data_IF_776011235705
#
_entry.id   IF_776011235705
#
_cell.length_a   1.000
_cell.length_b   1.000
_cell.length_c   1.000
_cell.angle_alpha   90.00
_cell.angle_beta   90.00
_cell.angle_gamma   90.00
#
_symmetry.space_group_name_H-M   'P 1'
#
loop_
_entity.id
_entity.type
_entity.pdbx_description
1 polymer ?
#
# COMPACT_ATOMS: atom_id res chain seq x y z
N UNK A 1 9.88 -15.12 37.23
CA UNK A 1 10.68 -13.93 36.99
C UNK A 1 11.53 -13.92 36.42
N UNK A 2 11.18 -13.25 34.97
CA UNK A 2 12.31 -13.16 34.24
C UNK A 2 13.61 -12.42 34.24
N UNK A 3 14.85 -12.54 34.38
CA UNK A 3 15.81 -12.01 34.58
C UNK A 3 16.29 -10.75 33.93
N UNK A 4 16.64 -9.99 34.28
CA UNK A 4 17.58 -9.39 33.82
C UNK A 4 18.54 -8.89 32.77
N UNK A 5 19.55 -10.33 33.39
CA UNK A 5 20.56 -10.82 32.16
C UNK A 5 19.54 -11.56 31.22
N UNK A 6 18.61 -12.07 30.73
CA UNK A 6 17.77 -12.28 29.76
C UNK A 6 17.69 -11.84 28.91
N UNK A 7 16.39 -10.31 29.60
CA UNK A 7 15.94 -9.10 28.55
C UNK A 7 16.96 -8.52 27.92
N UNK A 8 18.43 -8.35 28.83
CA UNK A 8 19.94 -8.05 28.22
C UNK A 8 20.49 -8.74 26.98
N UNK A 9 19.70 -10.59 26.74
CA UNK A 9 20.36 -11.34 25.54
C UNK A 9 18.73 -11.22 24.67
N UNK A 10 17.80 -11.11 24.54
CA UNK A 10 16.63 -10.66 23.84
C UNK A 10 17.16 -9.15 23.13
N UNK A 11 17.80 -8.07 23.58
CA UNK A 11 17.81 -7.04 23.52
C UNK A 11 18.63 -7.25 21.73
N UNK A 12 19.75 -8.07 21.94
CA UNK A 12 20.96 -8.49 20.93
C UNK A 12 20.48 -8.85 19.36
N UNK A 13 19.16 -9.56 20.10
CA UNK A 13 18.57 -9.97 18.91
C UNK A 13 17.86 -9.18 17.81
N UNK A 14 17.60 -9.73 16.79
CA UNK A 14 16.76 -8.80 15.38
C UNK A 14 15.23 -9.36 15.86
N UNK A 15 14.24 -8.48 15.32
CA UNK A 15 13.06 -8.62 15.63
C UNK A 15 12.63 -9.58 14.77
N UNK A 16 13.17 -10.21 14.19
CA UNK A 16 12.55 -11.46 13.30
C UNK A 16 13.30 -12.91 13.83
N UNK A 17 13.99 -12.52 14.31
CA UNK A 17 14.78 -13.98 15.40
C UNK A 17 13.71 -13.86 16.74
N UNK A 18 13.20 -12.74 17.45
CA UNK A 18 12.50 -12.71 18.54
C UNK A 18 11.27 -12.82 18.31
N UNK A 19 10.78 -12.42 17.08
CA UNK A 19 9.30 -12.97 16.34
C UNK A 19 9.13 -14.92 16.18
N UNK A 20 10.63 -15.53 15.90
CA UNK A 20 10.43 -16.63 15.10
C UNK A 20 11.00 -17.68 16.94
N UNK A 21 11.03 -16.62 17.70
CA UNK A 21 11.36 -17.66 18.96
C UNK A 21 10.38 -17.41 20.00
N UNK A 22 9.75 -16.33 19.74
CA UNK A 22 8.04 -15.98 20.07
C UNK A 22 7.02 -16.78 19.55
N UNK A 23 7.49 -17.24 18.30
CA UNK A 23 6.72 -18.21 17.63
C UNK A 23 6.42 -19.56 18.26
N UNK A 24 8.02 -19.87 18.53
CA UNK A 24 8.36 -21.23 18.84
C UNK A 24 7.69 -21.50 20.87
N UNK A 25 7.82 -19.92 21.33
CA UNK A 25 7.24 -19.92 22.66
C UNK A 25 6.17 -20.41 23.09
N UNK A 26 5.26 -19.89 22.03
CA UNK A 26 3.31 -19.73 21.66
C UNK A 26 2.72 -21.45 21.31
N UNK A 27 3.80 -22.06 20.76
CA UNK A 27 3.47 -23.76 20.67
C UNK A 27 3.48 -24.10 21.70
N UNK A 28 3.56 -23.29 22.80
CA UNK A 28 4.05 -24.11 24.37
C UNK A 28 2.97 -23.30 24.91
N UNK A 29 2.22 -22.82 24.69
CA UNK A 29 1.07 -21.95 25.49
C UNK A 29 -0.18 -22.23 25.58
N UNK A 30 0.02 -23.20 27.02
CA UNK A 30 -0.92 -23.78 27.41
C UNK A 30 -2.23 -22.76 27.93
N UNK A 31 -2.50 -21.90 27.21
CA UNK A 31 -3.83 -21.04 27.26
C UNK A 31 -4.54 -21.26 25.79
N UNK A 32 -3.82 -21.68 24.94
CA UNK A 32 -4.25 -21.72 23.54
C UNK A 32 -4.29 -20.76 23.15
N UNK A 33 -3.88 -19.19 23.66
CA UNK A 33 -3.86 -17.89 23.02
C UNK A 33 -3.06 -17.89 21.60
N UNK A 34 -3.44 -17.62 20.86
CA UNK A 34 -3.29 -17.21 19.12
C UNK A 34 -1.99 -16.39 19.64
N UNK A 35 -0.83 -16.64 19.48
CA UNK A 35 0.31 -15.63 19.11
C UNK A 35 0.01 -14.39 18.21
N UNK A 36 -0.01 -12.87 18.31
CA UNK A 36 -0.13 -12.02 17.68
C UNK A 36 1.05 -11.72 17.27
N UNK A 37 1.59 -12.31 15.71
CA UNK A 37 2.44 -11.70 15.27
C UNK A 37 2.87 -10.25 14.95
N UNK A 38 3.72 -9.39 16.19
CA UNK A 38 3.37 -8.27 16.78
C UNK A 38 4.08 -7.62 15.68
N UNK A 39 4.54 -8.00 14.31
CA UNK A 39 4.85 -7.08 13.64
C UNK A 39 3.90 -6.77 12.30
N UNK A 40 2.68 -7.43 12.07
CA UNK A 40 1.71 -7.88 11.28
C UNK A 40 0.43 -7.90 11.86
N UNK A 41 -0.34 -7.32 12.10
CA UNK A 41 -1.61 -8.49 12.55
C UNK A 41 -2.34 -8.50 11.10
N UNK A 42 -2.10 -9.68 11.16
CA UNK A 42 -3.29 -10.15 9.68
C UNK A 42 -5.02 -10.10 9.98
N UNK A 43 -5.64 -9.21 9.01
CA UNK A 43 -6.56 -9.32 9.84
C UNK A 43 -7.41 -10.79 9.07
N UNK A 44 -8.38 -10.85 10.26
CA UNK A 44 -9.66 -12.36 10.59
C UNK A 44 -10.73 -11.84 10.10
N UNK A 45 -11.03 -10.89 9.04
CA UNK A 45 -12.11 -10.38 8.17
C UNK A 45 -11.37 -9.94 7.10
N UNK A 46 -12.33 -10.10 5.88
CA UNK A 46 -12.28 -9.89 4.42
C UNK A 46 -13.04 -9.30 3.79
N UNK A 47 -13.24 -8.67 2.53
CA UNK A 47 -13.91 -7.68 1.96
C UNK A 47 -14.61 -8.88 1.10
N UNK A 48 -16.08 -9.23 0.67
CA UNK A 48 -16.70 -10.06 0.51
C UNK A 48 -17.35 -9.99 -0.85
N UNK A 49 -18.30 -8.85 -0.79
CA UNK A 49 -18.68 -8.22 -2.17
C UNK A 49 -17.65 -7.91 -3.42
N UNK A 50 -16.41 -7.18 -2.94
CA UNK A 50 -15.75 -6.98 -4.06
C UNK A 50 -14.99 -8.21 -4.54
N UNK A 51 -14.87 -9.45 -3.98
CA UNK A 51 -14.28 -10.81 -4.00
C UNK A 51 -15.13 -10.96 -4.69
N UNK A 52 -16.36 -11.42 -4.82
CA UNK A 52 -17.51 -12.02 -5.40
C UNK A 52 -17.78 -11.30 -6.85
N UNK A 53 -17.40 -9.92 -6.77
CA UNK A 53 -17.43 -8.88 -7.79
C UNK A 53 -16.53 -9.03 -8.62
N UNK A 54 -15.34 -9.51 -8.19
CA UNK A 54 -14.68 -9.60 -9.33
C UNK A 54 -13.97 -11.48 -9.55
N UNK A 55 -15.09 -12.34 -9.09
CA UNK A 55 -15.17 -14.20 -9.63
C UNK A 55 -16.24 -13.69 -10.61
N UNK A 56 -17.37 -12.70 -10.09
CA UNK A 56 -18.27 -12.64 -11.33
C UNK A 56 -17.85 -12.22 -12.78
N UNK A 57 -17.05 -10.39 -12.41
CA UNK A 57 -16.55 -10.27 -13.72
C UNK A 57 -15.61 -11.39 -14.39
N UNK A 58 -14.72 -12.54 -13.42
CA UNK A 58 -13.65 -13.60 -14.43
C UNK A 58 -15.04 -14.01 -15.47
N UNK A 59 -16.24 -14.50 -14.54
CA UNK A 59 -17.17 -15.29 -15.44
C UNK A 59 -17.67 -14.68 -16.66
N UNK A 60 -17.61 -13.71 -17.04
CA UNK A 60 -18.25 -12.74 -17.90
C UNK A 60 -17.42 -12.78 -18.78
N UNK A 61 -15.75 -12.56 -18.05
CA UNK A 61 -14.67 -12.44 -19.18
C UNK A 61 -14.49 -13.86 -19.87
N UNK A 62 -14.89 -14.95 -19.27
CA UNK A 62 -14.78 -16.14 -20.14
C UNK A 62 -15.75 -16.50 -20.91
N UNK A 63 -16.91 -15.86 -20.76
CA UNK A 63 -17.83 -15.92 -21.18
C UNK A 63 -17.77 -14.98 -22.64
N UNK A 64 -17.37 -13.97 -22.50
CA UNK A 64 -16.67 -13.50 -23.73
C UNK A 64 -15.67 -14.16 -24.55
N UNK A 65 -14.85 -14.53 -23.78
CA UNK A 65 -13.60 -14.99 -24.41
C UNK A 65 -14.17 -16.15 -25.18
N UNK A 66 -14.69 -16.93 -24.85
CA UNK A 66 -15.69 -18.24 -25.54
C UNK A 66 -16.61 -17.69 -26.85
N UNK A 67 -16.21 -16.56 -27.48
CA UNK A 67 -17.17 -15.72 -28.53
C UNK A 67 -16.54 -15.99 -29.48
N UNK A 68 -15.02 -16.06 -29.37
CA UNK A 68 -14.38 -15.56 -30.30
C UNK A 68 -13.36 -16.77 -30.52
N UNK A 69 -13.50 -18.32 -29.57
CA UNK A 69 -13.03 -18.84 -29.89
C UNK A 69 -13.60 -19.84 -28.81
N UNK A 70 -14.18 -21.52 -29.02
CA UNK A 70 -15.11 -22.16 -27.65
C UNK A 70 -14.50 -23.49 -28.49
N UNK A 71 -13.44 -24.17 -27.48
CA UNK A 71 -12.68 -25.39 -28.18
C UNK A 71 -12.82 -26.47 -26.95
N UNK A 72 -13.46 -26.79 -26.13
CA UNK A 72 -13.35 -27.60 -24.87
C UNK A 72 -13.22 -26.96 -23.98
N UNK A 73 -11.58 -27.05 -23.04
CA UNK A 73 -11.48 -25.56 -22.30
C UNK A 73 -10.37 -24.86 -22.69
N UNK A 74 -10.22 -24.45 -24.02
CA UNK A 74 -10.11 -23.24 -24.61
C UNK A 74 -11.36 -22.10 -25.46
N UNK A 75 -10.35 -21.29 -24.65
CA UNK A 75 -11.07 -19.93 -25.26
C UNK A 75 -10.41 -18.95 -26.05
N UNK A 76 -11.01 -17.60 -26.77
CA UNK A 76 -9.94 -16.95 -27.29
C UNK A 76 -10.14 -15.41 -26.27
N UNK A 77 -10.00 -14.65 -27.12
CA UNK A 77 -9.14 -13.25 -26.57
C UNK A 77 -10.99 -12.25 -26.35
N UNK A 78 -11.01 -11.81 -25.64
CA UNK A 78 -12.10 -10.78 -25.32
C UNK A 78 -12.46 -9.50 -26.45
N UNK A 79 -13.49 -9.33 -27.69
CA UNK A 79 -14.13 -8.70 -28.46
C UNK A 79 -14.43 -7.30 -27.44
N UNK A 80 -14.16 -5.84 -27.80
CA UNK A 80 -14.63 -4.84 -27.29
C UNK A 80 -15.90 -4.26 -28.22
N UNK A 81 -15.62 -4.85 -29.07
CA UNK A 81 -17.22 -4.12 -30.01
C UNK A 81 -18.66 -4.81 -29.09
N UNK A 82 -19.40 -3.66 -29.06
CA UNK A 82 -20.69 -3.79 -28.30
C UNK A 82 -20.15 -4.43 -26.89
N UNK A 83 -19.35 -4.70 -26.26
CA UNK A 83 -19.20 -5.35 -25.01
C UNK A 83 -19.77 -4.19 -23.70
N UNK A 84 -20.66 -3.35 -24.32
CA UNK A 84 -21.26 -2.48 -22.93
C UNK A 84 -22.63 -3.32 -22.88
N UNK A 85 -23.27 -3.26 -24.06
CA UNK A 85 -24.28 -3.74 -24.43
C UNK A 85 -24.53 -5.51 -23.93
N UNK A 86 -23.62 -6.45 -24.02
CA UNK A 86 -23.24 -7.66 -23.68
C UNK A 86 -22.95 -7.97 -21.93
N UNK A 87 -22.01 -7.36 -21.17
CA UNK A 87 -22.31 -6.38 -20.20
C UNK A 87 -23.28 -6.41 -19.51
N UNK A 88 -24.72 -5.17 -19.68
CA UNK A 88 -25.54 -4.90 -19.22
C UNK A 88 -26.52 -6.74 -18.89
N UNK A 89 -26.70 -6.97 -20.19
CA UNK A 89 -27.03 -8.39 -20.51
C UNK A 89 -26.89 -9.32 -19.76
N UNK A 90 -25.49 -9.66 -19.86
CA UNK A 90 -25.23 -10.56 -18.77
C UNK A 90 -25.58 -10.76 -16.55
N UNK A 91 -25.56 -9.29 -16.45
CA UNK A 91 -26.22 -9.26 -15.62
C UNK A 91 -27.49 -8.97 -14.72
N UNK A 92 -27.41 -9.99 -14.19
CA UNK A 92 -28.60 -10.20 -13.25
C UNK A 92 -29.01 -9.20 -12.40
N UNK A 93 -30.07 -8.11 -12.43
CA UNK A 93 -30.27 -7.17 -11.68
C UNK A 93 -31.10 -7.46 -10.28
N UNK A 94 -31.36 -8.38 -10.00
CA UNK A 94 -31.87 -8.75 -8.58
C UNK A 94 -30.91 -9.83 -7.63
N UNK A 95 -29.38 -9.66 -8.16
CA UNK A 95 -28.03 -10.21 -7.57
C UNK A 95 -27.52 -8.89 -7.39
N UNK A 96 -27.28 -9.41 -5.98
CA UNK A 96 -26.43 -7.90 -5.35
C UNK A 96 -24.87 -7.86 -5.74
N UNK A 97 -24.17 -8.88 -5.94
CA UNK A 97 -22.66 -8.89 -6.64
C UNK A 97 -22.90 -8.28 -8.31
N UNK A 98 -24.00 -8.66 -8.99
CA UNK A 98 -24.41 -7.70 -10.31
C UNK A 98 -24.52 -6.16 -10.35
N UNK A 99 -25.95 -5.91 -8.98
CA UNK A 99 -25.82 -4.78 -8.86
C UNK A 99 -24.66 -4.19 -8.38
N UNK A 100 -23.72 -4.46 -7.62
CA UNK A 100 -22.48 -3.73 -7.28
C UNK A 100 -21.56 -3.27 -8.66
N UNK A 101 -21.59 -4.35 -9.52
CA UNK A 101 -20.49 -4.12 -10.98
C UNK A 101 -21.52 -3.66 -11.37
N UNK A 102 -22.41 -3.22 -11.66
CA UNK A 102 -23.40 -2.37 -12.42
C UNK A 102 -22.88 -1.08 -11.47
N UNK A 103 -23.08 -0.97 -10.70
CA UNK A 103 -23.31 0.24 -9.59
C UNK A 103 -21.65 1.13 -9.82
N UNK A 104 -20.22 0.30 -10.69
CA UNK A 104 -19.12 0.30 -10.22
C UNK A 104 -18.61 0.87 -11.68
N UNK A 105 -19.56 0.81 -12.91
CA UNK A 105 -19.46 1.20 -14.00
C UNK A 105 -20.37 2.67 -14.18
N UNK A 106 -21.36 2.35 -13.87
CA UNK A 106 -22.23 4.00 -13.38
C UNK A 106 -21.21 4.94 -12.73
N UNK A 107 -20.60 4.29 -11.71
CA UNK A 107 -19.97 5.83 -10.90
C UNK A 107 -18.61 6.24 -11.77
N UNK A 108 -17.88 5.19 -12.43
CA UNK A 108 -16.74 5.51 -13.06
C UNK A 108 -17.18 6.31 -14.05
N UNK A 109 -18.35 5.85 -15.27
CA UNK A 109 -19.07 6.86 -15.82
C UNK A 109 -19.52 8.64 -15.56
N UNK A 110 -20.46 8.70 -14.12
CA UNK A 110 -20.94 9.60 -14.35
C UNK A 110 -20.53 10.57 -13.36
N UNK A 111 -19.28 9.70 -12.24
CA UNK A 111 -18.49 10.84 -11.39
C UNK A 111 -17.40 10.76 -12.19
N UNK A 112 -16.20 9.61 -12.49
CA UNK A 112 -15.03 9.95 -13.00
C UNK A 112 -15.22 10.40 -14.17
N UNK A 113 -15.61 10.32 -14.76
CA UNK A 113 -15.86 10.96 -16.39
C UNK A 113 -15.38 10.25 -17.09
N UNK A 114 -15.46 8.49 -17.14
CA UNK A 114 -14.50 7.37 -17.97
C UNK A 114 -15.41 7.09 -18.78
N UNK A 115 -15.14 6.36 -20.18
CA UNK A 115 -15.79 6.13 -21.03
C UNK A 115 -15.86 4.76 -20.65
N UNK A 116 -17.25 4.14 -21.08
CA UNK A 116 -18.02 2.73 -20.64
C UNK A 116 -17.69 1.55 -21.43
N UNK A 117 -17.45 1.67 -22.28
CA UNK A 117 -16.94 0.94 -23.37
C UNK A 117 -15.43 0.62 -23.36
N UNK A 118 -14.39 1.75 -23.07
CA UNK A 118 -13.13 1.30 -22.85
C UNK A 118 -12.89 0.69 -21.29
N UNK A 119 -13.48 1.55 -20.46
CA UNK A 119 -13.55 0.59 -18.73
C UNK A 119 -14.18 -0.73 -18.90
N UNK A 120 -15.22 -1.06 -19.64
CA UNK A 120 -15.49 -2.30 -19.09
C UNK A 120 -14.19 -3.60 -19.97
N UNK A 121 -13.97 -2.75 -21.63
CA UNK A 121 -12.77 -3.43 -21.84
C UNK A 121 -11.84 -4.15 -21.22
N UNK A 122 -11.44 -2.94 -21.13
CA UNK A 122 -10.00 -2.59 -19.53
C UNK A 122 -10.38 -3.84 -18.11
N UNK A 123 -11.48 -3.21 -17.66
CA UNK A 123 -11.27 -4.43 -16.34
C UNK A 123 -11.92 -6.53 -16.86
N UNK A 124 -12.52 -6.13 -17.64
CA UNK A 124 -12.74 -7.42 -18.78
C UNK A 124 -11.48 -8.29 -19.38
N UNK A 125 -10.46 -7.64 -19.78
CA UNK A 125 -9.49 -8.30 -20.13
C UNK A 125 -8.27 -8.11 -19.31
N UNK A 126 -8.11 -7.49 -18.04
CA UNK A 126 -7.32 -7.61 -17.02
C UNK A 126 -7.64 -8.47 -15.82
N UNK A 127 -9.23 -8.69 -15.98
CA UNK A 127 -9.29 -10.28 -14.92
C UNK A 127 -8.83 -11.16 -15.56
N UNK A 128 -8.79 -11.52 -16.97
CA UNK A 128 -8.69 -12.64 -17.60
C UNK A 128 -7.44 -12.88 -17.65
N UNK A 129 -6.05 -11.57 -17.97
CA UNK A 129 -4.60 -11.99 -17.99
C UNK A 129 -4.48 -11.95 -18.93
N UNK A 130 -5.33 -11.95 -19.65
CA UNK A 130 -4.61 -12.36 -21.03
C UNK A 130 -3.73 -11.89 -22.00
N UNK A 131 -3.42 -10.29 -21.46
CA UNK A 131 -2.56 -9.59 -22.06
C UNK A 131 -1.09 -9.11 -20.79
N UNK A 132 -0.05 -8.52 -21.97
CA UNK A 132 0.72 -7.72 -20.25
C UNK A 132 0.10 -6.34 -20.03
N UNK A 133 0.49 -6.10 -18.93
CA UNK A 133 -0.07 -4.71 -18.51
C UNK A 133 0.54 -3.17 -19.37
N UNK A 134 -0.06 -3.07 -19.81
CA UNK A 134 -0.44 -1.47 -20.98
C UNK A 134 -0.94 -0.24 -20.77
N UNK A 135 -0.20 0.59 -20.12
CA UNK A 135 1.00 0.91 -20.03
C UNK A 135 1.35 0.08 -18.55
N UNK A 136 3.00 -0.17 -19.20
CA UNK A 136 3.77 -1.28 -18.01
C UNK A 136 3.45 -0.14 -16.50
N UNK A 137 3.44 0.18 -16.40
CA UNK A 137 3.52 1.34 -15.45
C UNK A 137 1.38 1.10 -14.20
N UNK A 138 1.00 1.59 -14.85
CA UNK A 138 -0.74 1.24 -14.80
C UNK A 138 -1.28 0.70 -15.71
N UNK A 139 -2.65 0.72 -15.76
CA UNK A 139 -3.44 0.87 -16.77
C UNK A 139 -4.36 1.68 -16.12
N UNK A 140 -4.85 2.79 -17.55
CA UNK A 140 -5.59 3.80 -17.64
C UNK A 140 -6.56 4.39 -16.99
N UNK A 141 -7.63 3.29 -17.01
CA UNK A 141 -8.86 3.55 -15.80
C UNK A 141 -8.48 3.03 -14.86
N UNK A 142 -7.86 2.32 -14.49
CA UNK A 142 -7.16 1.65 -13.33
C UNK A 142 -6.85 2.83 -12.72
N UNK A 143 -6.09 3.64 -13.26
CA UNK A 143 -5.15 4.45 -12.54
C UNK A 143 -5.76 5.51 -11.89
N UNK A 144 -7.06 6.15 -12.94
CA UNK A 144 -7.88 7.24 -12.49
C UNK A 144 -9.05 6.71 -11.54
N UNK A 145 -9.40 5.67 -11.06
CA UNK A 145 -10.04 4.87 -9.85
C UNK A 145 -9.34 4.89 -8.85
N UNK A 146 -7.82 4.48 -8.76
CA UNK A 146 -7.42 4.62 -7.68
C UNK A 146 -7.00 6.06 -6.98
N UNK A 147 -6.74 6.72 -8.17
CA UNK A 147 -6.68 7.93 -8.11
C UNK A 147 -7.81 8.59 -7.16
N UNK A 148 -9.19 8.20 -7.41
CA UNK A 148 -10.25 9.09 -7.25
C UNK A 148 -10.27 8.08 -6.04
N UNK A 149 -9.66 6.97 -5.63
CA UNK A 149 -10.02 6.45 -4.10
C UNK A 149 -8.83 6.95 -2.59
N UNK A 150 -7.50 7.35 -3.97
CA UNK A 150 -6.63 7.82 -2.60
C UNK A 150 -7.12 9.39 -2.50
N UNK A 151 -7.64 9.89 -2.86
CA UNK A 151 -8.41 11.89 -3.04
C UNK A 151 -9.08 11.45 -1.87
N UNK A 152 -9.65 10.65 -2.03
CA UNK A 152 -11.51 10.23 -0.92
C UNK A 152 -10.79 10.19 0.39
N UNK A 153 -9.44 8.88 0.43
CA UNK A 153 -8.87 8.72 1.77
C UNK A 153 -7.34 9.34 2.63
N UNK A 154 -7.14 10.28 1.43
CA UNK A 154 -5.78 10.59 2.30
C UNK A 154 -5.41 11.67 1.60
N UNK A 155 -6.04 12.37 1.07
CA UNK A 155 -5.39 14.05 0.03
C UNK A 155 -6.27 15.15 1.22
N UNK A 156 -7.19 14.76 2.37
CA UNK A 156 -8.17 15.85 2.59
C UNK A 156 -8.79 16.38 1.59
N UNK A 157 -9.15 18.03 1.84
CA UNK A 157 -9.47 19.07 1.16
C UNK A 157 -8.33 18.86 -0.45
N UNK A 158 -7.35 18.74 -0.53
CA UNK A 158 -6.37 18.62 -1.48
C UNK A 158 -7.03 18.23 -2.91
N UNK A 159 -7.51 18.82 -4.12
CA UNK A 159 -7.76 18.26 -5.12
C UNK A 159 -6.53 18.08 -6.29
N UNK A 160 -5.48 16.52 -5.65
CA UNK A 160 -4.77 16.16 -6.57
C UNK A 160 -4.42 14.82 -7.10
N UNK A 161 -6.07 15.05 -7.43
CA UNK A 161 -6.27 13.38 -8.22
C UNK A 161 -5.59 13.55 -10.22
N UNK A 162 -6.03 14.63 -10.49
CA UNK A 162 -5.58 14.70 -11.58
C UNK A 162 -3.93 14.89 -11.84
N UNK A 163 -3.20 15.15 -10.50
CA UNK A 163 -1.74 15.34 -10.69
C UNK A 163 -0.56 14.65 -10.40
N UNK A 164 -1.67 13.55 -9.59
CA UNK A 164 -1.34 12.21 -8.82
C UNK A 164 -0.66 11.36 -10.12
N UNK A 165 0.28 10.62 -10.17
CA UNK A 165 0.52 9.21 -10.91
C UNK A 165 1.05 7.79 -9.78
N UNK A 166 -0.06 6.82 -10.47
CA UNK A 166 0.78 5.46 -9.39
C UNK A 166 1.43 4.88 -10.17
N UNK A 167 2.10 3.71 -9.31
CA UNK A 167 2.27 2.83 -9.62
C UNK A 167 1.82 1.25 -8.90
N UNK A 168 0.93 0.23 -8.81
CA UNK A 168 1.16 -0.59 -8.51
C UNK A 168 1.61 -1.83 -8.58
N UNK A 169 2.37 -2.21 -7.44
CA UNK A 169 2.77 -2.89 -6.73
C UNK A 169 2.87 -4.03 -5.79
N UNK A 170 3.88 -5.25 -6.00
CA UNK A 170 3.22 -6.27 -5.06
C UNK A 170 3.13 -5.77 -3.61
N UNK A 171 2.41 -4.95 -3.12
CA UNK A 171 1.91 -4.49 -1.58
C UNK A 171 3.09 -3.26 -1.46
N UNK A 172 3.24 -2.65 -0.10
CA UNK A 172 4.01 -2.01 0.59
C UNK A 172 5.20 -2.30 0.79
N UNK A 173 5.63 -4.04 0.67
CA UNK A 173 7.04 -4.20 0.76
C UNK A 173 7.61 -4.18 -0.31
N UNK A 174 7.07 -4.60 -1.64
CA UNK A 174 8.01 -4.47 -2.78
C UNK A 174 7.80 -2.87 -3.29
N UNK A 175 6.92 -1.57 -2.63
CA UNK A 175 7.13 -0.39 -2.83
C UNK A 175 8.53 -0.28 -2.16
N UNK A 176 8.52 -0.18 -1.26
CA UNK A 176 9.89 0.42 -0.28
C UNK A 176 11.02 -0.28 -0.94
N UNK A 177 11.10 -1.32 -1.41
CA UNK A 177 12.19 -1.61 -2.24
C UNK A 177 12.48 -0.80 -3.53
N UNK A 178 11.10 -0.46 -4.34
CA UNK A 178 11.79 -0.43 -5.36
C UNK A 178 11.93 1.05 -5.15
N UNK A 179 11.42 1.81 -4.25
CA UNK A 179 11.74 3.31 -3.86
C UNK A 179 13.21 3.77 -3.45
N UNK A 180 14.04 2.70 -2.50
CA UNK A 180 15.24 2.41 -1.87
C UNK A 180 15.96 2.26 -3.35
N UNK A 181 16.21 1.68 -3.95
CA UNK A 181 16.59 1.24 -5.26
C UNK A 181 16.38 2.20 -5.82
N UNK A 182 15.59 2.85 -6.36
CA UNK A 182 15.60 3.85 -7.36
C UNK A 182 15.98 4.84 -7.18
N UNK A 183 15.79 5.59 -5.49
CA UNK A 183 16.31 6.74 -4.57
C UNK A 183 18.16 6.33 -5.24
N UNK A 184 18.57 5.68 -4.99
CA UNK A 184 19.97 5.13 -5.05
C UNK A 184 20.66 5.31 -6.56
N UNK A 185 20.02 4.47 -7.79
CA UNK A 185 20.77 4.18 -8.79
C UNK A 185 20.05 5.63 -9.58
N UNK A 186 19.70 6.68 -8.83
CA UNK A 186 19.22 7.68 -9.18
C UNK A 186 19.70 8.76 -8.75
N UNK A 187 20.91 8.34 -7.65
CA UNK A 187 22.13 9.33 -7.19
C UNK A 187 21.11 10.12 -6.12
N UNK A 188 20.35 10.12 -5.49
CA UNK A 188 19.18 10.83 -4.89
C UNK A 188 19.58 10.37 -3.29
N UNK A 189 19.97 9.13 -3.10
CA UNK A 189 20.24 8.63 -1.54
C UNK A 189 21.72 7.88 -1.98
N UNK A 190 22.81 7.88 -1.53
CA UNK A 190 24.22 7.52 -2.05
C UNK A 190 24.61 7.12 -0.92
N UNK A 191 25.51 6.04 -0.26
CA UNK A 191 26.33 5.43 0.63
C UNK A 191 26.48 6.76 1.51
N UNK A 192 26.46 6.16 2.81
CA UNK A 192 26.90 7.18 3.88
C UNK A 192 26.01 8.83 4.08
N UNK A 193 24.99 9.10 3.02
CA UNK A 193 24.02 9.69 3.58
C UNK A 193 23.11 9.73 4.21
N UNK A 194 22.28 10.83 5.25
CA UNK A 194 21.54 10.86 6.08
C UNK A 194 20.31 11.03 6.25
N UNK A 195 19.52 10.06 7.03
CA UNK A 195 18.40 9.69 6.68
C UNK A 195 17.50 10.32 7.93
N UNK A 196 16.49 10.60 8.48
CA UNK A 196 15.37 10.55 9.27
C UNK A 196 14.37 9.40 9.34
N UNK A 197 14.80 8.37 10.29
CA UNK A 197 13.65 8.07 10.64
C UNK A 197 11.94 8.42 11.59
N UNK A 198 10.62 8.19 11.65
CA UNK A 198 10.29 8.36 12.65
C UNK A 198 10.15 6.60 13.57
N UNK A 199 10.50 7.05 15.06
CA UNK A 199 10.45 6.37 15.92
C UNK A 199 9.98 6.00 16.51
N UNK A 200 8.94 5.14 17.24
CA UNK A 200 9.37 3.57 17.11
C UNK A 200 8.63 3.07 15.72
N UNK A 201 9.46 2.28 14.88
CA UNK A 201 8.60 2.04 13.58
C UNK A 201 9.03 0.55 13.09
N UNK A 202 8.00 -0.37 12.61
CA UNK A 202 8.26 -1.60 12.17
C UNK A 202 9.35 -2.04 11.43
N UNK A 203 10.05 -2.96 12.30
CA UNK A 203 11.68 -3.48 12.57
C UNK A 203 12.47 -3.60 10.63
N UNK A 204 11.75 -4.16 9.71
CA UNK A 204 12.05 -4.02 8.39
C UNK A 204 12.55 -2.52 7.81
N UNK A 205 11.80 -1.66 8.41
CA UNK A 205 11.54 -0.52 7.72
C UNK A 205 13.19 0.54 7.91
N UNK A 206 13.93 -0.38 9.19
CA UNK A 206 15.31 -0.08 9.89
C UNK A 206 16.44 -0.97 9.63
N UNK A 207 15.66 -1.71 8.72
CA UNK A 207 16.84 -2.98 8.20
C UNK A 207 17.55 -2.45 6.82
N UNK A 208 16.75 -1.86 6.14
CA UNK A 208 16.61 -1.34 4.40
C UNK A 208 17.63 -0.85 4.76
N UNK A 209 17.86 0.52 5.12
CA UNK A 209 19.21 1.44 5.27
C UNK A 209 20.37 0.90 5.73
N UNK A 210 20.39 -0.09 6.61
CA UNK A 210 21.51 -0.68 6.73
C UNK A 210 22.01 -2.13 6.10
N UNK A 211 21.23 -2.65 4.85
CA UNK A 211 21.73 -3.24 4.47
C UNK A 211 23.52 -2.70 3.54
N UNK A 212 23.77 -3.53 3.62
CA UNK A 212 25.00 -3.56 3.27
C UNK A 212 25.15 -2.32 1.55
N UNK A 213 24.26 -2.26 1.05
CA UNK A 213 23.85 -1.64 -0.64
C UNK A 213 23.74 -0.15 0.12
N UNK A 214 23.27 0.07 0.81
CA UNK A 214 22.98 1.51 1.43
C UNK A 214 23.62 1.88 2.33
N UNK A 215 23.99 1.05 3.17
CA UNK A 215 24.91 2.16 3.92
C UNK A 215 24.20 3.14 4.76
N UNK A 216 22.90 3.71 5.28
CA UNK A 216 22.94 4.59 5.31
C UNK A 216 23.18 5.29 6.63
N UNK A 217 23.37 6.67 7.09
CA UNK A 217 23.60 6.88 8.89
C UNK A 217 21.82 7.59 9.59
N UNK A 218 21.14 6.37 9.62
CA UNK A 218 19.65 6.62 10.50
C UNK A 218 20.21 7.60 11.81
N UNK A 219 19.17 8.96 11.71
CA UNK A 219 18.85 9.85 12.93
C UNK A 219 17.39 9.38 13.35
N UNK A 220 17.21 9.05 14.73
CA UNK A 220 15.72 8.88 15.09
C UNK A 220 14.74 10.15 15.37
N UNK A 221 14.05 10.35 15.06
CA UNK A 221 12.82 11.28 15.62
C UNK A 221 11.98 10.56 16.34
N UNK A 222 11.80 10.20 17.63
CA UNK A 222 11.30 10.04 18.75
C UNK A 222 9.89 10.38 19.03
N UNK A 223 8.76 9.67 18.50
CA UNK A 223 7.73 9.71 19.49
C UNK A 223 7.60 8.89 20.43
N UNK A 224 7.37 9.27 21.42
CA UNK A 224 7.29 8.29 23.00
C UNK A 224 6.11 8.86 23.50
N UNK A 225 5.64 7.46 24.36
CA UNK A 225 4.37 7.19 25.04
C UNK A 225 3.77 8.98 26.11
N UNK A 226 4.42 9.27 26.35
CA UNK A 226 4.51 10.55 27.25
C UNK A 226 4.19 11.79 26.23
N UNK A 227 3.96 11.96 24.71
CA UNK A 227 3.86 12.75 23.83
C UNK A 227 2.71 12.03 23.06
N UNK A 228 2.02 11.01 23.74
CA UNK A 228 0.57 10.27 22.76
C UNK A 228 1.34 9.88 21.49
N UNK A 229 2.31 9.23 21.38
CA UNK A 229 3.13 9.01 20.39
C UNK A 229 3.23 9.77 19.11
N UNK A 230 2.73 11.65 19.80
CA UNK A 230 3.41 12.64 18.36
C UNK A 230 4.52 12.91 18.49
N UNK A 231 5.46 13.57 17.40
CA UNK A 231 6.47 13.64 17.05
C UNK A 231 6.95 14.69 17.57
N UNK A 232 7.32 15.66 19.04
CA UNK A 232 7.21 16.44 19.28
C UNK A 232 8.03 17.84 18.94
N UNK A 233 8.41 18.65 18.91
CA UNK A 233 9.20 20.22 18.18
C UNK A 233 10.20 19.87 17.98
N UNK A 234 11.27 19.87 19.07
CA UNK A 234 12.45 19.53 19.41
C UNK A 234 12.92 18.13 18.21
N UNK A 235 11.84 17.03 18.40
CA UNK A 235 12.56 16.28 17.09
C UNK A 235 12.31 16.71 15.85
N UNK A 236 11.21 17.15 15.35
CA UNK A 236 11.36 17.72 14.05
C UNK A 236 12.19 18.79 13.80
N UNK A 237 12.92 19.65 14.64
CA UNK A 237 13.68 20.56 14.51
C UNK A 237 15.34 20.10 14.00
N UNK A 238 15.45 18.58 14.49
CA UNK A 238 16.39 18.05 13.85
C UNK A 238 16.77 17.85 12.39
N UNK A 239 15.47 17.85 11.36
CA UNK A 239 14.80 17.97 9.86
C UNK A 239 15.56 18.95 9.54
N UNK A 240 15.95 19.88 10.22
CA UNK A 240 16.55 21.33 10.03
C UNK A 240 18.27 21.27 9.82
N UNK A 241 18.46 20.22 9.94
CA UNK A 241 20.08 20.01 9.99
C UNK A 241 20.28 19.33 8.03
N UNK A 242 20.88 20.14 7.26
CA UNK A 242 21.05 20.19 5.72
C UNK A 242 21.32 18.87 5.53
N UNK A 243 22.44 17.90 5.88
CA UNK A 243 22.92 17.01 5.85
C UNK A 243 22.13 15.63 5.90
N UNK A 244 20.63 15.99 6.46
CA UNK A 244 19.38 14.72 6.39
C UNK A 244 19.00 14.99 5.02
N UNK A 245 18.74 14.17 3.98
CA UNK A 245 18.39 14.20 2.94
C UNK A 245 17.03 13.90 3.00
N UNK A 246 16.68 12.84 3.33
CA UNK A 246 15.44 12.19 3.36
C UNK A 246 14.94 12.09 4.50
N UNK A 247 13.10 12.21 5.07
CA UNK A 247 12.30 12.03 5.95
C UNK A 247 11.71 10.68 5.94
N UNK A 248 11.86 9.50 6.66
CA UNK A 248 10.53 8.37 6.85
C UNK A 248 10.01 8.27 7.29
N UNK A 249 8.53 8.09 7.05
CA UNK A 249 7.64 8.07 8.49
C UNK A 249 6.75 7.15 7.40
N UNK A 250 5.88 6.33 8.85
CA UNK A 250 4.84 5.08 8.88
C UNK A 250 3.33 6.03 9.55
N UNK A 251 2.27 6.51 8.99
CA UNK A 251 1.32 7.35 9.43
C UNK A 251 0.66 6.77 8.93
N UNK A 252 -0.72 6.33 9.83
CA UNK A 252 -0.57 6.20 11.22
C UNK A 252 0.77 5.47 11.62
N UNK A 253 1.19 5.88 12.96
CA UNK A 253 2.18 4.87 13.12
C UNK A 253 2.31 3.33 13.75
N UNK A 254 3.13 2.44 13.11
CA UNK A 254 3.54 1.15 13.80
C UNK A 254 4.81 0.81 14.40
N UNK A 255 4.90 0.33 15.92
CA UNK A 255 3.11 0.12 16.62
C UNK A 255 2.66 1.33 17.02
N UNK A 256 2.67 2.34 17.15
CA UNK A 256 2.08 3.33 18.22
C UNK A 256 0.43 3.52 17.85
N UNK A 257 0.22 2.96 16.86
CA UNK A 257 -0.89 2.95 16.08
C UNK A 257 -1.90 4.07 16.50
N UNK A 258 -1.27 5.62 16.15
CA UNK A 258 -1.51 7.00 16.36
C UNK A 258 -1.12 8.24 14.80
N UNK A 259 -2.24 8.18 14.24
CA UNK A 259 -2.09 10.00 13.43
C UNK A 259 -1.52 10.75 13.60
N UNK A 260 -0.71 11.42 13.24
CA UNK A 260 -0.11 12.46 13.06
C UNK A 260 -1.31 13.54 13.47
N UNK A 261 -1.34 14.79 14.56
CA UNK A 261 -2.46 15.61 14.30
C UNK A 261 -2.35 16.25 13.78
N UNK A 262 -3.48 17.39 13.29
CA UNK A 262 -3.74 18.61 12.64
C UNK A 262 -2.42 19.63 13.53
N UNK A 263 -2.18 19.72 14.31
CA UNK A 263 -0.73 20.63 14.92
C UNK A 263 0.78 20.40 14.07
N UNK A 264 0.76 18.50 14.61
CA UNK A 264 1.82 17.80 14.45
C UNK A 264 2.12 18.13 12.51
N UNK A 265 1.12 18.02 12.04
CA UNK A 265 1.22 18.15 10.34
C UNK A 265 1.63 19.18 9.57
N UNK A 266 0.83 20.22 11.04
CA UNK A 266 1.16 22.14 10.40
C UNK A 266 3.27 22.41 10.64
N UNK A 267 3.50 21.54 11.98
CA UNK A 267 4.84 21.59 12.27
C UNK A 267 5.58 20.87 10.99
N UNK A 268 5.76 19.85 10.51
CA UNK A 268 6.00 19.06 9.60
C UNK A 268 5.92 20.16 8.20
N UNK A 269 5.14 21.04 7.66
CA UNK A 269 4.78 21.26 6.86
C UNK A 269 5.89 22.72 7.06
N UNK A 270 5.76 23.08 8.19
CA UNK A 270 7.18 24.19 8.30
C UNK A 270 8.31 24.05 8.52
N UNK A 271 8.59 22.40 8.49
CA UNK A 271 10.14 21.55 8.41
C UNK A 271 10.10 22.21 6.78
N UNK A 272 9.57 21.64 5.90
CA UNK A 272 9.07 21.23 4.82
C UNK A 272 9.30 22.90 3.78
N UNK A 273 8.55 23.85 4.14
CA UNK A 273 8.81 24.94 3.79
C UNK A 273 10.12 26.06 3.73
N UNK A 274 11.45 24.91 5.61
CA UNK A 274 12.55 26.03 5.46
C UNK A 274 13.63 24.81 4.87
N UNK A 275 13.18 23.51 4.46
CA UNK A 275 13.78 22.64 3.50
C UNK A 275 13.14 21.87 2.45
N UNK A 276 13.05 22.89 1.82
CA UNK A 276 12.38 22.60 0.27
C UNK A 276 12.97 21.11 -0.68
N UNK A 277 13.73 20.86 -0.42
CA UNK A 277 14.85 19.92 -0.53
C UNK A 277 14.85 18.29 0.06
N UNK A 278 14.18 18.29 1.45
CA UNK A 278 13.95 17.17 1.81
C UNK A 278 12.88 16.31 1.27
N UNK A 279 13.45 15.02 0.96
CA UNK A 279 12.88 13.70 0.15
C UNK A 279 11.64 13.44 1.17
#
# INVERSE_FOLDING_TARGET
>A
MIKKSYERELEKLGAFEISFDMLKLSEKNEKHLKFLNAGRGNPNWINSLGRLAFARLMEFGVAESKRTLDKGDLAGYVDSKEIAERYNAFLNHGDEVDVFLKKIVEYSVDHLGLDKEALITELTNGIIGNNYPVPSRCLENTEYIINAFLQSILYGKADLRKKTKVFPVEGGTAAIVYIFDALKHNGLLNEGDRIAINTPVFTPYIQIPRLSNFDLAEINLLATEENDWQIPDSEFEKLLDPSIKAFFLVNPSNPGSRSLTDETLEQLKKVVEKRPDLI
#
